data_IF_597116599704
#
_entry.id   IF_597116599704
#
_cell.length_a   1.000
_cell.length_b   1.000
_cell.length_c   1.000
_cell.angle_alpha   90.00
_cell.angle_beta   90.00
_cell.angle_gamma   90.00
#
_symmetry.space_group_name_H-M   'P 1'
#
loop_
_entity.id
_entity.type
_entity.pdbx_description
1 polymer ?
#
# COMPACT_ATOMS: atom_id res chain seq x y z
N UNK A 1 -12.31 -0.95 12.89
CA UNK A 1 -11.72 -2.13 13.05
C UNK A 1 -12.71 -3.39 14.08
N UNK A 2 -13.12 -3.20 15.06
CA UNK A 2 -14.17 -3.77 15.71
C UNK A 2 -15.57 -4.38 14.83
N UNK A 3 -15.87 -3.59 14.30
CA UNK A 3 -17.15 -4.11 13.31
C UNK A 3 -16.36 -5.22 12.32
N UNK A 4 -15.53 -4.85 12.07
CA UNK A 4 -14.95 -5.93 10.58
C UNK A 4 -14.88 -7.18 11.29
N UNK A 5 -13.61 -7.20 12.83
CA UNK A 5 -13.47 -8.36 14.18
C UNK A 5 -15.19 -9.09 14.12
N UNK A 6 -15.70 -8.26 14.51
CA UNK A 6 -17.38 -8.81 15.02
C UNK A 6 -17.87 -9.73 13.94
N UNK A 7 -18.04 -9.52 12.62
CA UNK A 7 -18.34 -9.94 11.43
C UNK A 7 -17.14 -10.79 10.75
N UNK A 8 -16.20 -10.90 10.97
CA UNK A 8 -15.16 -11.68 10.50
C UNK A 8 -14.75 -10.96 8.88
N UNK A 9 -14.72 -10.00 8.60
CA UNK A 9 -15.32 -9.61 7.40
C UNK A 9 -13.24 -9.48 7.31
N UNK A 10 -13.12 -9.67 6.38
CA UNK A 10 -11.06 -9.70 5.60
C UNK A 10 -10.99 -8.57 5.54
N UNK A 11 -10.18 -8.01 6.16
CA UNK A 11 -9.42 -6.43 5.71
C UNK A 11 -9.26 -6.51 4.10
N UNK A 12 -9.30 -5.39 3.49
CA UNK A 12 -8.48 -5.63 2.53
C UNK A 12 -6.88 -5.57 2.41
N UNK A 13 -6.44 -6.53 1.38
CA UNK A 13 -4.91 -6.79 1.26
C UNK A 13 -3.78 -5.71 1.58
N UNK A 14 -4.16 -4.32 0.83
CA UNK A 14 -3.27 -2.96 1.48
C UNK A 14 -3.19 -2.76 2.99
N UNK A 15 -4.55 -3.17 3.92
CA UNK A 15 -4.05 -2.97 5.41
C UNK A 15 -3.43 -3.76 5.76
N UNK A 16 -3.27 -5.14 4.86
CA UNK A 16 -1.98 -6.52 5.94
C UNK A 16 -1.32 -6.51 5.08
N UNK A 17 -1.13 -5.38 3.85
CA UNK A 17 1.05 -4.78 3.72
C UNK A 17 1.40 -3.92 4.55
N UNK A 18 0.43 -2.85 5.37
CA UNK A 18 0.99 -1.92 6.20
C UNK A 18 0.70 -0.40 6.02
N UNK A 19 -0.37 -0.33 5.04
CA UNK A 19 -0.83 0.86 4.55
C UNK A 19 -2.13 1.06 5.80
N UNK A 20 -1.95 2.93 6.44
CA UNK A 20 -2.87 2.56 7.25
C UNK A 20 -4.24 3.56 6.77
N UNK A 21 -3.45 3.57 5.59
CA UNK A 21 -5.61 4.15 4.57
C UNK A 21 -5.05 3.94 3.28
N UNK A 22 -6.38 3.44 2.93
CA UNK A 22 -6.11 2.71 1.67
C UNK A 22 -6.64 3.43 0.53
N UNK A 23 -5.63 3.95 -0.93
CA UNK A 23 -6.84 4.67 -2.02
C UNK A 23 -6.08 3.85 -3.18
N UNK A 24 -5.85 4.75 -4.60
CA UNK A 24 -4.75 4.17 -5.41
C UNK A 24 -3.68 3.78 -4.94
N UNK A 25 -3.03 2.28 -5.29
CA UNK A 25 -1.81 1.94 -5.02
C UNK A 25 -0.21 2.97 -5.04
N UNK A 26 -0.55 3.58 -6.37
CA UNK A 26 0.76 4.57 -6.25
C UNK A 26 -0.54 6.01 -6.03
N UNK A 27 -0.76 6.72 -4.51
CA UNK A 27 -1.67 7.43 -4.33
C UNK A 27 -0.52 8.45 -4.36
N UNK A 28 -1.04 10.01 -5.42
CA UNK A 28 -0.60 11.11 -5.39
C UNK A 28 -0.08 11.68 -4.16
N UNK A 29 -1.10 11.49 -2.99
CA UNK A 29 -0.48 11.91 -1.79
C UNK A 29 0.37 10.66 -0.55
N UNK A 30 0.80 9.69 -1.56
CA UNK A 30 1.93 9.10 -0.89
C UNK A 30 2.84 9.38 -0.07
N UNK A 31 3.08 8.32 1.06
CA UNK A 31 3.74 8.66 1.95
C UNK A 31 5.50 8.44 1.50
N UNK A 32 6.54 9.23 1.91
CA UNK A 32 7.84 8.52 1.86
C UNK A 32 7.78 6.39 2.11
N UNK A 33 7.13 6.19 3.03
CA UNK A 33 7.29 4.64 3.40
C UNK A 33 6.18 3.95 2.11
N UNK A 34 4.87 5.21 2.12
CA UNK A 34 4.50 3.91 0.85
C UNK A 34 5.36 3.93 -0.35
N UNK A 35 5.76 5.20 -1.29
CA UNK A 35 6.69 4.93 -2.03
C UNK A 35 7.91 3.99 -2.31
N UNK A 36 8.50 4.52 -1.16
CA UNK A 36 9.75 3.10 -0.27
C UNK A 36 9.34 1.45 -0.85
N UNK A 37 7.78 1.49 -0.41
CA UNK A 37 6.98 0.07 -0.45
C UNK A 37 6.91 -0.39 -1.67
N UNK A 38 6.06 0.74 -2.72
CA UNK A 38 5.81 0.87 -4.14
C UNK A 38 7.63 0.43 -4.94
N UNK A 39 8.43 0.99 -4.34
CA UNK A 39 9.81 0.46 -5.55
C UNK A 39 10.16 -1.07 -4.47
N UNK A 40 10.38 -1.08 -3.89
CA UNK A 40 10.72 -2.71 -3.06
C UNK A 40 9.95 -3.48 -3.57
N UNK A 41 8.54 -3.70 -3.60
CA UNK A 41 7.71 -4.64 -3.20
C UNK A 41 7.04 -4.67 -4.85
N UNK A 42 6.54 -3.39 -5.68
CA UNK A 42 5.66 -3.39 -6.66
C UNK A 42 6.13 -2.65 -8.12
N UNK A 43 7.68 -2.63 -8.21
CA UNK A 43 8.67 -2.24 -9.33
C UNK A 43 7.93 -1.87 -10.29
N UNK A 44 7.06 -2.76 -11.02
CA UNK A 44 5.75 -2.66 -12.24
C UNK A 44 5.41 -1.50 -11.90
N UNK A 45 4.77 -1.29 -10.52
CA UNK A 45 3.75 0.07 -10.34
C UNK A 45 4.85 1.36 -10.22
N UNK A 46 6.04 1.07 -9.26
CA UNK A 46 6.69 2.47 -9.48
C UNK A 46 7.68 2.86 -10.51
N UNK A 47 8.40 1.74 -11.71
CA UNK A 47 9.26 2.13 -12.58
C UNK A 47 8.17 3.05 -13.25
N UNK A 48 7.01 2.67 -14.28
CA UNK A 48 6.41 3.78 -14.92
C UNK A 48 6.03 5.09 -14.72
N UNK A 49 6.13 5.37 -13.48
CA UNK A 49 6.13 6.93 -13.04
C UNK A 49 6.91 7.65 -12.54
N UNK A 50 8.34 6.81 -12.06
CA UNK A 50 9.71 7.60 -11.99
C UNK A 50 10.50 7.93 -13.62
N UNK A 51 9.87 6.44 -14.43
CA UNK A 51 10.08 7.30 -15.65
C UNK A 51 9.57 8.64 -16.38
N UNK A 52 8.65 8.68 -16.18
CA UNK A 52 7.57 9.55 -16.66
C UNK A 52 8.19 11.02 -16.28
N UNK A 53 8.46 10.98 -14.59
CA UNK A 53 8.84 12.37 -14.24
C UNK A 53 9.95 12.71 -14.83
N UNK A 54 11.03 11.82 -14.97
CA UNK A 54 11.99 11.88 -16.28
C UNK A 54 11.67 12.57 -17.08
N UNK A 55 11.17 11.43 -17.94
CA UNK A 55 10.73 11.76 -19.23
C UNK A 55 10.30 13.17 -19.48
N UNK A 56 9.20 13.52 -18.60
CA UNK A 56 8.65 15.29 -18.60
C UNK A 56 9.26 15.93 -18.26
N UNK A 57 9.68 15.74 -16.97
CA UNK A 57 11.07 17.10 -16.22
C UNK A 57 10.10 17.63 -15.39
N UNK A 58 8.84 16.66 -15.00
CA UNK A 58 7.83 17.09 -13.73
C UNK A 58 7.44 16.59 -13.13
N UNK A 59 7.06 16.54 -11.49
CA UNK A 59 6.83 15.30 -10.68
C UNK A 59 5.12 15.31 -10.56
N UNK A 60 5.03 14.50 -9.90
CA UNK A 60 3.35 14.00 -9.40
C UNK A 60 3.41 14.36 -7.92
N UNK A 61 4.37 14.78 -7.69
CA UNK A 61 4.09 14.92 -5.95
C UNK A 61 4.90 16.86 -6.04
N UNK A 62 4.38 17.03 -4.51
CA UNK A 62 4.64 18.73 -5.50
C UNK A 62 6.18 19.58 -5.18
N UNK A 63 6.75 18.79 -4.06
CA UNK A 63 8.07 18.93 -3.49
C UNK A 63 9.31 17.78 -3.90
N UNK A 64 9.29 17.18 -5.17
CA UNK A 64 10.50 16.08 -5.21
C UNK A 64 9.87 15.32 -5.73
N UNK A 65 11.03 14.14 -6.64
CA UNK A 65 10.38 12.99 -7.06
C UNK A 65 9.48 11.54 -6.32
N UNK A 66 9.00 11.11 -7.22
CA UNK A 66 8.69 9.58 -6.15
C UNK A 66 10.25 8.91 -6.17
N UNK A 67 11.35 9.17 -6.37
CA UNK A 67 12.48 8.45 -6.36
C UNK A 67 13.07 9.11 -5.12
N UNK A 68 13.01 10.53 -5.16
CA UNK A 68 13.43 11.27 -3.98
C UNK A 68 12.36 10.92 -2.26
N UNK A 69 11.22 10.34 -3.02
CA UNK A 69 10.38 10.53 -1.60
C UNK A 69 10.57 8.69 -1.43
N UNK A 70 10.76 7.99 -2.06
CA UNK A 70 11.47 6.47 -1.78
C UNK A 70 12.28 6.26 -1.12
N UNK A 71 13.16 6.85 -1.68
CA UNK A 71 14.91 7.38 -0.33
C UNK A 71 14.64 7.78 0.99
N UNK A 72 13.56 8.42 1.22
CA UNK A 72 13.71 9.28 2.24
C UNK A 72 12.70 7.96 3.15
N UNK A 73 11.97 6.94 2.32
CA UNK A 73 11.03 5.96 3.48
C UNK A 73 11.75 4.85 3.54
N UNK A 74 11.36 4.12 4.85
CA UNK A 74 11.01 2.80 4.57
C UNK A 74 10.30 1.78 4.01
N UNK A 75 10.34 0.98 3.83
CA UNK A 75 9.22 0.02 3.08
C UNK A 75 8.69 -0.83 4.41
N UNK A 76 7.13 -1.10 4.31
CA UNK A 76 6.77 -1.87 5.43
C UNK A 76 7.34 -2.99 5.34
N UNK A 77 6.81 -3.32 6.49
CA UNK A 77 7.19 -5.43 6.00
C UNK A 77 6.15 -6.01 5.77
N UNK A 78 6.59 -6.41 4.30
CA UNK A 78 4.91 -6.70 3.85
C UNK A 78 4.96 -8.45 3.74
N UNK A 79 4.04 -9.08 3.87
CA UNK A 79 4.03 -10.70 4.09
C UNK A 79 3.89 -11.12 2.42
N UNK A 80 4.51 -12.00 2.03
CA UNK A 80 4.86 -12.14 0.92
C UNK A 80 3.33 -12.52 0.37
N UNK A 81 2.31 -13.66 1.13
CA UNK A 81 1.43 -13.74 0.56
C UNK A 81 0.37 -13.09 -0.05
N UNK A 82 -0.02 -11.97 1.27
CA UNK A 82 -0.72 -10.92 1.02
C UNK A 82 -0.33 -10.06 -0.48
N UNK A 83 1.23 -10.21 -0.54
CA UNK A 83 1.69 -9.07 -2.01
C UNK A 83 1.38 -10.19 -3.03
N UNK A 84 1.37 -11.76 -3.12
CA UNK A 84 0.42 -12.12 -4.30
C UNK A 84 -0.70 -11.54 -4.01
N UNK A 85 -1.68 -11.58 -3.23
CA UNK A 85 -2.94 -11.23 -3.28
C UNK A 85 -2.88 -9.97 -3.87
N UNK A 86 -2.52 -8.88 -3.01
CA UNK A 86 -2.89 -7.44 -3.83
C UNK A 86 -2.30 -6.94 -5.06
N UNK A 87 -1.23 -8.20 -5.70
CA UNK A 87 -0.82 -8.27 -7.22
C UNK A 87 -1.62 -8.95 -7.48
N UNK A 88 -2.64 -10.09 -7.79
CA UNK A 88 -3.80 -10.59 -8.60
C UNK A 88 -4.49 -9.72 -8.95
N UNK A 89 -4.94 -10.12 -10.29
CA UNK A 89 -5.96 -10.00 -11.30
C UNK A 89 -7.27 -10.37 -10.88
N UNK A 90 -7.27 -11.67 -9.81
CA UNK A 90 -8.58 -12.45 -9.54
C UNK A 90 -8.18 -12.27 -8.09
N UNK A 91 -9.08 -11.90 -7.35
CA UNK A 91 -9.46 -11.93 -5.83
C UNK A 91 -9.80 -13.15 -5.42
N UNK A 92 -9.54 -14.08 -5.10
CA UNK A 92 -9.54 -15.72 -4.68
C UNK A 92 -9.65 -15.62 -2.60
N UNK A 93 -9.13 -14.74 -1.89
CA UNK A 93 -9.51 -15.07 -0.42
C UNK A 93 -10.69 -15.10 0.10
N UNK A 94 -11.40 -15.45 1.01
CA UNK A 94 -12.27 -15.47 1.80
C UNK A 94 -12.59 -14.00 2.18
N UNK A 95 -13.89 -13.42 1.62
CA UNK A 95 -14.37 -12.22 2.40
C UNK A 95 -14.68 -12.44 3.64
N UNK A 96 -15.28 -13.58 4.22
CA UNK A 96 -15.21 -13.50 5.60
C UNK A 96 -14.24 -14.41 5.99
N UNK A 97 -13.69 -14.29 7.34
CA UNK A 97 -12.64 -15.51 8.05
C UNK A 97 -13.34 -16.48 8.72
N UNK A 98 -12.63 -17.62 8.45
CA UNK A 98 -13.11 -18.35 9.57
C UNK A 98 -12.96 -18.37 11.22
N UNK A 99 -13.99 -19.00 11.83
CA UNK A 99 -13.92 -18.44 13.17
C UNK A 99 -12.84 -18.82 14.26
N UNK A 100 -12.35 -17.31 14.44
CA UNK A 100 -11.28 -17.78 15.26
C UNK A 100 -9.96 -17.06 14.44
N UNK A 101 -10.23 -16.89 13.29
CA UNK A 101 -8.75 -16.58 12.69
C UNK A 101 -8.35 -14.86 12.11
N UNK A 102 -9.55 -14.44 12.60
CA UNK A 102 -9.36 -13.07 12.62
C UNK A 102 -8.16 -12.49 13.25
N UNK A 103 -7.66 -10.95 12.46
CA UNK A 103 -6.86 -10.50 13.35
C UNK A 103 -6.38 -9.21 12.56
N UNK A 104 -6.26 -8.17 14.04
CA UNK A 104 -6.26 -7.04 13.19
C UNK A 104 -4.99 -6.78 12.12
N UNK A 105 -5.14 -6.08 11.21
CA UNK A 105 -4.02 -6.53 9.86
C UNK A 105 -2.82 -5.34 10.29
N UNK A 106 -1.45 -5.53 9.88
CA UNK A 106 -0.55 -4.25 10.78
C UNK A 106 -0.96 -3.14 10.20
N UNK A 107 -1.64 -2.61 9.02
CA UNK A 107 -2.19 -1.40 8.50
C UNK A 107 -2.94 -0.57 9.35
N UNK A 108 -3.77 -1.67 10.60
CA UNK A 108 -4.36 -1.12 11.26
C UNK A 108 -3.72 0.10 12.39
N UNK A 109 -4.94 1.35 12.22
CA UNK A 109 -4.06 2.59 12.74
C UNK A 109 -2.76 3.12 12.36
N UNK A 110 -2.25 2.46 11.07
CA UNK A 110 -1.21 3.00 10.80
C UNK A 110 -1.00 4.38 10.10
N UNK A 111 0.41 4.45 9.70
CA UNK A 111 0.40 6.09 8.77
C UNK A 111 -1.17 6.22 8.26
N UNK A 112 -1.39 7.89 8.41
CA UNK A 112 -2.66 8.31 7.98
C UNK A 112 -2.10 9.39 7.01
N UNK A 113 -1.56 8.64 5.71
CA UNK A 113 -1.07 9.66 4.62
C UNK A 113 -2.26 10.09 3.97
N UNK A 114 -2.15 11.48 3.24
CA UNK A 114 -3.45 11.61 2.31
C UNK A 114 -3.46 12.91 2.32
N UNK A 115 -4.46 13.70 1.71
CA UNK A 115 -4.65 15.19 1.36
C UNK A 115 -4.63 16.15 2.73
N UNK A 116 -3.95 17.15 2.34
CA UNK A 116 -3.53 18.05 3.65
C UNK A 116 -4.26 19.49 3.59
#
# INVERSE_FOLDING_TARGET
>A
WAILERYRVNPHPAYWLGWGRTSCRACIFGSANQWATLRAFMPEAFGPIARHEEAFGVTIQRNRSVVEAADRGTPYPCDPNWLAIANSHTYRSAIRLPAGQWRLPPGAFGEAAGPT
#
